data_IF_672636894094
#
_entry.id   IF_672636894094
#
_cell.length_a   1.000
_cell.length_b   1.000
_cell.length_c   1.000
_cell.angle_alpha   90.00
_cell.angle_beta   90.00
_cell.angle_gamma   90.00
#
_symmetry.space_group_name_H-M   'P 1'
#
loop_
_entity.id
_entity.type
_entity.pdbx_description
1 polymer ?
#
# COMPACT_ATOMS: atom_id res chain seq x y z
N UNK A 1 11.62 -16.22 8.14
CA UNK A 1 10.83 -14.61 7.25
C UNK A 1 9.95 -14.50 8.09
N UNK A 2 9.12 -14.74 8.79
CA UNK A 2 8.17 -14.88 9.53
C UNK A 2 8.59 -13.67 11.00
N UNK A 3 9.20 -14.40 11.57
CA UNK A 3 9.75 -14.10 12.18
C UNK A 3 10.68 -12.90 12.42
N UNK A 4 11.38 -12.58 11.52
CA UNK A 4 12.43 -11.19 10.77
C UNK A 4 11.56 -10.57 10.74
N UNK A 5 10.22 -10.59 9.95
CA UNK A 5 9.09 -9.57 9.23
C UNK A 5 8.64 -9.08 10.81
N UNK A 6 8.26 -9.62 11.64
CA UNK A 6 8.15 -9.49 12.88
C UNK A 6 8.57 -8.74 13.47
N UNK A 7 10.24 -8.80 14.18
CA UNK A 7 11.19 -7.87 14.68
C UNK A 7 11.28 -7.25 14.19
N UNK A 8 11.13 -6.88 12.79
CA UNK A 8 11.36 -5.66 11.83
C UNK A 8 9.62 -4.38 12.03
N UNK A 9 9.05 -4.70 12.71
CA UNK A 9 7.76 -4.21 12.99
C UNK A 9 6.53 -4.62 12.07
N UNK A 10 6.70 -5.73 11.37
CA UNK A 10 5.43 -6.58 10.37
C UNK A 10 4.42 -6.74 11.22
N UNK A 11 3.52 -6.47 11.49
CA UNK A 11 2.05 -6.72 12.40
C UNK A 11 1.61 -8.02 11.33
N UNK A 12 1.43 -8.63 9.89
CA UNK A 12 1.22 -9.57 9.31
C UNK A 12 2.36 -9.46 8.11
N UNK A 13 2.07 -11.11 7.68
CA UNK A 13 2.81 -11.45 6.27
C UNK A 13 1.89 -12.72 5.80
N UNK A 14 1.49 -12.33 3.75
CA UNK A 14 0.68 -13.00 3.51
C UNK A 14 1.23 -13.35 2.67
N UNK A 15 1.05 -14.62 1.45
CA UNK A 15 2.08 -14.75 0.37
C UNK A 15 0.72 -15.11 -0.39
N UNK A 16 0.85 -14.81 -1.88
CA UNK A 16 0.32 -14.92 -3.12
C UNK A 16 1.21 -15.58 -4.04
N UNK A 17 -0.02 -16.37 -5.35
CA UNK A 17 0.97 -16.50 -6.49
C UNK A 17 0.89 -15.32 -6.90
N UNK A 18 2.27 -14.99 -8.08
CA UNK A 18 2.01 -13.85 -8.58
C UNK A 18 1.68 -14.08 -9.96
N UNK A 19 0.49 -14.14 -10.09
CA UNK A 19 -0.48 -14.01 -11.17
C UNK A 19 -1.45 -13.42 -11.65
N UNK A 20 -1.27 -12.54 -12.48
CA UNK A 20 -2.23 -11.34 -13.17
C UNK A 20 -3.69 -12.22 -12.71
N UNK A 21 -4.94 -11.15 -12.85
CA UNK A 21 -6.52 -11.26 -12.38
C UNK A 21 -7.05 -10.65 -13.24
N UNK A 22 -7.21 -11.12 -14.56
CA UNK A 22 -8.17 -10.57 -15.19
C UNK A 22 -9.01 -10.22 -15.25
N UNK A 23 -10.07 -10.39 -14.09
CA UNK A 23 -10.85 -9.38 -13.62
C UNK A 23 -10.72 -8.38 -13.15
N UNK A 24 -9.33 -8.66 -12.37
CA UNK A 24 -8.45 -6.85 -11.68
C UNK A 24 -8.02 -6.05 -12.62
N UNK A 25 -7.81 -6.55 -13.80
CA UNK A 25 -7.37 -6.10 -14.60
C UNK A 25 -8.51 -5.06 -15.50
N UNK A 26 -9.22 -5.62 -15.86
CA UNK A 26 -10.06 -5.33 -16.43
C UNK A 26 -11.00 -4.22 -15.64
N UNK A 27 -11.10 -4.95 -13.99
CA UNK A 27 -11.60 -3.24 -13.16
C UNK A 27 -10.88 -2.04 -13.06
N UNK A 28 -9.40 -2.17 -13.22
CA UNK A 28 -8.34 -1.00 -13.68
C UNK A 28 -8.61 -0.49 -14.70
N UNK A 29 -8.90 -0.68 -15.99
CA UNK A 29 -8.65 -0.06 -17.19
C UNK A 29 -10.54 0.30 -17.22
N UNK A 30 -11.41 -0.08 -16.63
CA UNK A 30 -13.05 0.58 -16.95
C UNK A 30 -12.82 2.22 -16.21
N UNK A 31 -12.04 1.69 -14.56
CA UNK A 31 -11.96 2.52 -13.40
C UNK A 31 -11.22 3.93 -14.33
N UNK A 32 -9.95 3.53 -14.98
CA UNK A 32 -9.17 4.87 -15.33
C UNK A 32 -9.82 5.28 -16.88
N UNK A 33 -10.55 4.54 -17.87
CA UNK A 33 -11.96 5.10 -18.55
C UNK A 33 -12.62 5.86 -18.07
N UNK A 34 -13.12 5.06 -17.00
CA UNK A 34 -14.38 6.03 -16.23
C UNK A 34 -13.82 7.73 -15.68
N UNK A 35 -12.34 7.86 -15.70
CA UNK A 35 -11.84 9.24 -15.30
C UNK A 35 -11.35 9.47 -13.84
N UNK A 36 -11.56 8.28 -12.84
CA UNK A 36 -11.60 7.94 -11.40
C UNK A 36 -10.34 8.47 -11.04
N UNK A 37 -9.07 7.88 -11.98
CA UNK A 37 -7.78 8.64 -11.50
C UNK A 37 -8.14 10.19 -11.29
N UNK A 38 -8.88 10.67 -11.51
CA UNK A 38 -8.57 12.24 -10.99
C UNK A 38 -7.07 12.77 -12.23
N UNK A 39 -6.33 13.75 -11.09
CA UNK A 39 -5.00 14.02 -11.71
C UNK A 39 -4.16 12.83 -11.36
N UNK A 40 -4.19 11.70 -11.35
CA UNK A 40 -3.41 10.43 -11.21
C UNK A 40 -2.72 10.12 -12.57
N UNK A 41 -2.27 11.06 -13.55
CA UNK A 41 -1.73 10.51 -14.93
C UNK A 41 -1.15 9.22 -15.07
N UNK A 42 -0.04 9.02 -14.08
CA UNK A 42 0.75 8.11 -13.71
C UNK A 42 -0.11 6.21 -13.53
N UNK A 43 -1.40 6.97 -13.23
CA UNK A 43 -2.41 5.54 -13.16
C UNK A 43 -2.33 4.97 -14.99
N UNK A 44 -2.74 5.77 -15.64
CA UNK A 44 -3.15 5.55 -17.09
C UNK A 44 -1.85 5.86 -17.84
N UNK A 45 -1.21 6.13 -17.73
CA UNK A 45 0.70 5.92 -18.29
C UNK A 45 0.80 4.42 -17.87
N UNK A 46 0.55 4.21 -16.65
CA UNK A 46 1.65 2.76 -16.33
C UNK A 46 0.20 1.45 -16.27
N UNK A 47 -1.11 1.90 -16.92
CA UNK A 47 -1.78 0.93 -16.36
C UNK A 47 -1.16 -0.60 -17.11
N UNK A 48 -0.91 -0.65 -18.11
CA UNK A 48 -0.02 -2.39 -18.30
C UNK A 48 0.89 -2.85 -17.31
N UNK A 49 1.77 -2.35 -16.85
CA UNK A 49 2.19 -2.74 -15.79
C UNK A 49 1.71 -2.98 -14.39
N UNK A 50 0.27 -2.12 -14.12
CA UNK A 50 -0.36 -2.02 -13.08
C UNK A 50 -1.36 -3.10 -12.85
N UNK A 51 -1.90 -3.84 -14.20
CA UNK A 51 -2.25 -4.88 -14.09
C UNK A 51 -2.30 -6.01 -13.14
N UNK A 52 -1.68 -6.57 -13.22
CA UNK A 52 -0.97 -7.43 -12.27
C UNK A 52 0.63 -7.15 -11.89
N UNK A 53 1.08 -8.76 -11.05
CA UNK A 53 2.48 -8.91 -10.98
C UNK A 53 3.25 -9.27 -12.45
N UNK A 54 2.51 -10.03 -12.79
CA UNK A 54 3.53 -10.63 -14.12
C UNK A 54 3.82 -9.57 -14.80
N UNK A 55 2.38 -9.02 -15.35
CA UNK A 55 2.84 -7.91 -16.17
C UNK A 55 4.10 -6.86 -15.88
N UNK A 56 4.14 -6.35 -14.29
CA UNK A 56 5.17 -5.61 -14.19
C UNK A 56 6.53 -6.64 -13.90
N UNK A 57 6.72 -8.05 -13.61
CA UNK A 57 7.82 -8.48 -13.26
C UNK A 57 7.46 -9.96 -14.16
N UNK A 58 7.55 -10.63 -15.66
CA UNK A 58 7.36 -11.63 -15.93
C UNK A 58 7.82 -13.01 -15.45
N UNK A 59 8.92 -12.65 -14.99
CA UNK A 59 9.47 -13.90 -13.96
C UNK A 59 9.13 -13.84 -12.66
N UNK A 60 8.21 -12.91 -11.98
CA UNK A 60 7.93 -13.12 -10.65
C UNK A 60 7.02 -14.67 -10.33
N UNK A 61 6.92 -15.18 -9.20
CA UNK A 61 6.48 -16.07 -8.80
C UNK A 61 5.59 -15.98 -7.67
N UNK A 62 6.00 -15.69 -6.74
CA UNK A 62 4.98 -14.84 -5.44
C UNK A 62 5.41 -13.64 -5.25
N UNK A 63 4.15 -13.38 -5.02
CA UNK A 63 4.00 -11.58 -3.73
C UNK A 63 3.86 -12.09 -2.29
N UNK A 64 4.97 -11.58 -1.55
CA UNK A 64 4.96 -11.36 -0.14
C UNK A 64 4.77 -10.00 0.39
N UNK A 65 2.71 -10.05 0.53
CA UNK A 65 2.31 -8.43 1.34
C UNK A 65 2.87 -8.89 2.67
N UNK A 66 3.14 -7.19 3.09
CA UNK A 66 3.65 -7.38 4.46
C UNK A 66 2.57 -5.86 5.06
N UNK A 67 2.09 -5.90 6.53
CA UNK A 67 1.42 -4.98 7.08
C UNK A 67 2.24 -4.63 8.27
N UNK A 68 2.05 -3.19 8.33
CA UNK A 68 2.46 -2.22 9.67
C UNK A 68 1.65 -1.66 10.14
N UNK A 69 1.07 -1.74 11.62
CA UNK A 69 0.51 -0.87 11.68
C UNK A 69 1.08 0.36 12.18
N UNK A 70 -0.14 1.47 12.12
CA UNK A 70 0.05 2.95 11.86
C UNK A 70 -0.54 3.45 13.24
N UNK A 71 -1.36 2.45 14.06
CA UNK A 71 -2.27 2.87 14.83
C UNK A 71 -1.79 3.46 16.24
N UNK A 72 -2.48 5.38 16.42
CA UNK A 72 -1.71 6.12 17.12
C UNK A 72 -1.35 5.29 18.85
N UNK A 73 -0.51 5.98 19.52
CA UNK A 73 -0.66 5.35 21.02
C UNK A 73 -2.06 6.68 21.84
N UNK A 74 -2.46 7.63 21.37
CA UNK A 74 -3.68 8.28 21.51
C UNK A 74 -5.24 8.31 20.62
N UNK A 75 -6.07 8.60 21.03
CA UNK A 75 -7.33 8.55 20.30
C UNK A 75 -7.24 9.03 19.06
N UNK A 76 -7.34 8.63 18.23
CA UNK A 76 -7.56 9.62 16.52
C UNK A 76 -8.38 10.78 16.69
N UNK A 77 -9.75 10.36 18.12
CA UNK A 77 -10.58 11.21 17.51
C UNK A 77 -10.90 11.84 18.80
N UNK A 78 -9.33 11.85 19.62
CA UNK A 78 -9.65 13.01 20.41
C UNK A 78 -10.16 14.61 20.17
N UNK A 79 -9.50 15.07 19.06
CA UNK A 79 -10.15 16.27 18.88
C UNK A 79 -11.41 16.98 17.92
N UNK A 80 -12.24 15.76 18.02
CA UNK A 80 -13.61 15.47 17.56
C UNK A 80 -14.40 16.99 18.38
N UNK A 81 -14.91 17.75 17.58
CA UNK A 81 -15.56 19.06 18.23
C UNK A 81 -14.62 20.28 18.53
N UNK A 82 -13.45 20.29 18.71
CA UNK A 82 -12.80 21.52 18.81
C UNK A 82 -12.75 22.38 17.63
N UNK A 83 -13.25 23.43 17.98
CA UNK A 83 -13.53 24.36 16.50
C UNK A 83 -12.53 25.20 15.98
N UNK A 84 -11.36 24.98 16.82
CA UNK A 84 -9.84 26.07 16.21
C UNK A 84 -8.94 25.08 16.06
N UNK A 85 -9.42 23.52 15.76
CA UNK A 85 -7.92 22.53 15.62
C UNK A 85 -8.74 21.98 13.91
N UNK A 86 -8.31 21.06 13.01
CA UNK A 86 -8.35 20.61 12.15
C UNK A 86 -7.44 18.66 12.88
N UNK A 87 -7.91 18.10 12.46
CA UNK A 87 -7.56 16.64 12.04
C UNK A 87 -6.33 16.25 11.05
N UNK A 88 -5.26 15.85 11.19
CA UNK A 88 -4.93 15.51 10.15
C UNK A 88 -4.95 13.30 10.22
N UNK A 89 -5.16 12.90 9.07
CA UNK A 89 -5.07 11.42 9.26
C UNK A 89 -3.95 10.83 9.37
N UNK A 90 -4.00 9.96 10.76
CA UNK A 90 -2.99 9.16 11.34
C UNK A 90 -1.90 8.98 10.81
N UNK A 91 -1.95 8.40 9.25
CA UNK A 91 -1.13 8.02 8.38
C UNK A 91 0.15 8.84 7.80
N UNK A 92 -0.51 10.13 8.55
CA UNK A 92 0.47 10.96 7.95
C UNK A 92 0.78 11.82 9.17
N UNK A 93 1.04 11.79 10.52
CA UNK A 93 1.05 11.72 11.79
C UNK A 93 2.64 11.22 12.33
N UNK A 94 3.29 11.70 12.18
CA UNK A 94 5.19 11.41 12.80
C UNK A 94 5.60 11.30 11.07
N UNK A 95 6.77 10.63 11.43
CA UNK A 95 7.64 10.10 10.04
C UNK A 95 6.82 9.48 8.86
N UNK A 96 7.39 9.75 8.00
CA UNK A 96 6.84 9.54 6.33
C UNK A 96 7.21 7.73 6.12
N UNK A 97 5.98 7.36 6.27
CA UNK A 97 5.55 6.13 6.03
C UNK A 97 6.99 5.09 5.22
N UNK A 98 7.09 6.24 3.71
CA UNK A 98 7.62 5.41 2.87
C UNK A 98 8.89 4.66 3.50
N UNK A 99 10.02 6.19 4.15
CA UNK A 99 10.91 5.70 4.70
C UNK A 99 11.10 4.56 5.37
N UNK A 100 10.09 4.36 6.55
CA UNK A 100 10.08 3.69 7.48
C UNK A 100 10.02 2.09 7.29
N UNK A 101 8.81 1.92 6.22
CA UNK A 101 8.24 0.97 5.53
C UNK A 101 9.97 0.43 4.59
N UNK A 102 10.37 1.25 4.18
CA UNK A 102 11.17 0.95 2.59
C UNK A 102 12.56 0.45 3.57
N UNK A 103 12.74 0.94 4.63
CA UNK A 103 14.12 0.87 5.46
C UNK A 103 13.60 -0.48 6.07
N UNK A 104 12.43 -1.05 6.11
CA UNK A 104 12.38 -2.28 6.73
C UNK A 104 12.03 -3.89 5.96
N UNK A 105 11.59 -3.06 4.69
CA UNK A 105 11.58 -4.00 3.56
C UNK A 105 13.00 -4.78 2.99
N UNK A 106 13.98 -3.42 3.02
CA UNK A 106 15.55 -3.82 2.77
C UNK A 106 16.07 -4.70 3.63
N UNK A 107 15.60 -4.56 5.01
CA UNK A 107 16.42 -5.39 6.01
C UNK A 107 15.94 -6.58 6.05
N UNK A 108 14.50 -6.87 5.41
CA UNK A 108 14.40 -8.19 5.47
C UNK A 108 14.42 -9.32 3.99
N UNK A 109 15.12 -8.31 2.71
CA UNK A 109 15.38 -9.21 1.84
C UNK A 109 17.19 -9.49 1.43
#
# INVERSE_FOLDING_TARGET
MKAEAARLGFATVGFAPAEDDALRAARLHDWIAAGHHGSMQWMEDRADVRQGPQSMWPEARSVIALGMSYAPEVDPLALEGEAEKARISVYAQGRDYHDVVKKALKALA
#
